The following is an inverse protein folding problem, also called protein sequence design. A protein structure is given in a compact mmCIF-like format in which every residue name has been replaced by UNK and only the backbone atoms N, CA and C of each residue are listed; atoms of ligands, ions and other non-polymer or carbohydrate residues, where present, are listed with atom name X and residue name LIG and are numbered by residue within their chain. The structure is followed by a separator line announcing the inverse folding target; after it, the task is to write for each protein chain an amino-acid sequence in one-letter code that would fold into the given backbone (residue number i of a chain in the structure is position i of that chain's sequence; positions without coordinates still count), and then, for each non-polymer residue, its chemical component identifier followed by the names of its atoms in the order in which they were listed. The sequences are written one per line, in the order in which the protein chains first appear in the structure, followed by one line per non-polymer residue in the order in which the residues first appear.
data_IF_049168594909
#
_entry.id   IF_049168594909
#
_cell.length_a   1.000
_cell.length_b   1.000
_cell.length_c   1.000
_cell.angle_alpha   90.00
_cell.angle_beta   90.00
_cell.angle_gamma   90.00
#
_symmetry.space_group_name_H-M   'P 1'
#
loop_
_entity.id
_entity.type
_entity.pdbx_description
1 polymer ?
#
# COMPACT_ATOMS: atom_id res chain seq x y z
N UNK A 1 -25.31 41.33 -25.11
CA UNK A 1 -26.69 41.70 -24.63
C UNK A 1 -26.18 40.59 -23.36
N UNK A 2 -27.15 41.58 -22.60
CA UNK A 2 -27.09 40.88 -20.94
C UNK A 2 -28.20 39.90 -20.76
N UNK A 3 -27.78 38.78 -20.07
CA UNK A 3 -28.56 37.80 -19.13
C UNK A 3 -27.76 36.97 -18.02
N UNK A 4 -28.48 38.18 -16.94
CA UNK A 4 -28.58 37.28 -15.28
C UNK A 4 -29.60 37.00 -15.36
N UNK A 5 -30.19 35.78 -14.56
CA UNK A 5 -30.98 35.65 -13.42
C UNK A 5 -30.23 35.31 -12.38
N UNK A 6 -30.33 35.69 -10.83
CA UNK A 6 -31.61 35.85 -9.46
C UNK A 6 -31.96 34.38 -9.24
N UNK A 7 -31.87 33.75 -8.34
CA UNK A 7 -32.31 34.46 -6.97
C UNK A 7 -32.06 33.37 -5.55
N UNK A 8 -31.11 34.05 -4.59
CA UNK A 8 -31.09 32.65 -3.59
C UNK A 8 -32.22 32.34 -2.71
N UNK A 9 -32.29 30.77 -2.41
CA UNK A 9 -32.98 30.32 -1.34
C UNK A 9 -32.88 29.82 -0.22
N UNK A 10 -33.25 31.32 0.90
CA UNK A 10 -33.38 30.88 2.15
C UNK A 10 -33.91 29.67 3.09
N UNK A 11 -32.81 28.77 3.19
CA UNK A 11 -33.46 27.61 3.77
C UNK A 11 -33.65 27.84 5.34
N UNK A 12 -34.51 27.64 5.88
CA UNK A 12 -34.89 27.32 7.01
C UNK A 12 -33.44 27.15 8.70
N UNK A 13 -33.93 27.52 9.50
CA UNK A 13 -33.66 27.64 10.75
C UNK A 13 -33.63 26.47 11.41
N UNK A 14 -32.23 25.29 11.74
CA UNK A 14 -32.62 24.01 12.38
C UNK A 14 -32.89 24.42 13.65
N UNK A 15 -33.83 22.94 14.31
CA UNK A 15 -34.00 23.33 15.68
C UNK A 15 -32.98 22.80 16.80
N UNK A 16 -32.82 23.70 17.68
CA UNK A 16 -32.18 23.73 18.91
C UNK A 16 -32.08 22.35 19.66
N UNK A 17 -31.25 21.54 19.68
CA UNK A 17 -31.40 19.93 20.09
C UNK A 17 -31.66 20.22 21.72
N UNK A 18 -32.44 19.70 22.06
CA UNK A 18 -32.90 18.96 23.58
C UNK A 18 -31.37 18.87 24.64
N UNK A 19 -31.98 19.72 25.80
CA UNK A 19 -30.98 18.80 26.90
C UNK A 19 -30.78 17.72 27.29
N UNK A 20 -30.17 16.47 26.79
CA UNK A 20 -30.08 15.02 27.12
C UNK A 20 -30.37 15.06 28.76
N UNK A 21 -31.00 14.54 29.75
CA UNK A 21 -31.09 14.50 30.74
C UNK A 21 -30.23 13.50 31.08
N UNK A 22 -28.87 13.56 31.77
CA UNK A 22 -27.90 12.43 32.27
C UNK A 22 -29.22 11.73 34.00
N UNK A 23 -29.26 11.02 33.48
CA UNK A 23 -29.32 9.39 34.37
C UNK A 23 -28.37 9.22 34.75
N UNK A 24 -28.17 9.08 35.86
CA UNK A 24 -26.75 8.81 36.62
C UNK A 24 -27.48 7.53 37.16
N UNK A 25 -27.64 6.21 36.15
CA UNK A 25 -27.61 5.31 36.55
C UNK A 25 -25.82 4.73 37.52
N UNK A 26 -25.75 4.10 38.38
CA UNK A 26 -24.89 3.75 39.47
C UNK A 26 -24.34 2.88 38.02
N UNK A 27 -22.80 2.88 37.93
CA UNK A 27 -21.82 1.33 37.18
C UNK A 27 -22.08 0.26 38.05
N UNK A 28 -23.00 -0.80 37.75
CA UNK A 28 -22.80 -1.71 37.94
C UNK A 28 -21.58 -2.31 37.43
N UNK A 29 -20.85 -2.38 38.19
CA UNK A 29 -19.60 -2.96 38.35
C UNK A 29 -19.33 -4.68 37.81
N UNK A 30 -19.25 -5.07 36.48
CA UNK A 30 -19.28 -6.56 36.37
C UNK A 30 -18.80 -7.21 37.21
N UNK A 31 -19.11 -7.68 37.55
CA UNK A 31 -18.86 -9.04 38.17
C UNK A 31 -17.75 -9.67 37.58
N UNK A 32 -16.65 -9.95 37.97
CA UNK A 32 -14.96 -10.50 37.66
C UNK A 32 -15.75 -11.74 37.31
N UNK A 33 -15.46 -12.29 36.39
CA UNK A 33 -15.55 -13.94 36.16
C UNK A 33 -15.12 -14.78 37.64
N UNK A 34 -15.91 -15.27 37.50
CA UNK A 34 -15.16 -16.30 39.28
C UNK A 34 -14.56 -17.78 38.81
N UNK A 35 -13.94 -17.01 37.44
CA UNK A 35 -12.91 -17.81 37.19
C UNK A 35 -11.62 -18.61 37.55
N UNK A 36 -11.43 -17.42 38.98
CA UNK A 36 -9.59 -17.24 38.81
C UNK A 36 -9.11 -17.75 40.18
N UNK A 37 -10.00 -18.77 41.04
CA UNK A 37 -9.86 -18.98 42.17
C UNK A 37 -8.57 -20.05 42.49
N UNK A 38 -7.12 -20.34 41.94
CA UNK A 38 -6.23 -20.97 41.41
C UNK A 38 -4.72 -20.64 40.73
N UNK A 39 -4.83 -19.27 40.46
CA UNK A 39 -3.80 -18.84 39.46
C UNK A 39 -3.02 -17.52 39.89
N UNK A 40 -1.44 -17.64 40.04
CA UNK A 40 -1.19 -16.26 41.31
C UNK A 40 -1.54 -15.12 40.14
N UNK A 41 -1.23 -13.89 40.65
CA UNK A 41 -1.06 -12.99 39.57
C UNK A 41 -0.13 -12.97 38.70
N UNK A 42 0.96 -12.99 39.41
CA UNK A 42 2.11 -13.71 38.48
C UNK A 42 1.89 -14.34 36.93
N UNK A 43 1.74 -15.66 37.73
CA UNK A 43 1.42 -17.19 36.68
C UNK A 43 0.31 -16.53 35.42
N UNK A 44 -0.52 -15.45 36.02
CA UNK A 44 -1.65 -14.22 34.76
C UNK A 44 -1.08 -13.62 33.90
N UNK A 45 0.05 -13.21 34.48
CA UNK A 45 0.60 -12.09 33.69
C UNK A 45 1.85 -12.48 32.40
N UNK A 46 2.59 -13.79 33.38
CA UNK A 46 3.44 -14.68 32.36
C UNK A 46 2.65 -15.66 31.19
N UNK A 47 1.58 -15.96 31.45
CA UNK A 47 0.03 -16.63 30.49
C UNK A 47 0.27 -15.72 29.67
N UNK A 48 -0.43 -14.42 29.70
CA UNK A 48 -0.86 -13.20 29.25
C UNK A 48 0.55 -12.65 27.91
N UNK A 49 1.80 -12.41 28.62
CA UNK A 49 2.56 -12.22 27.52
C UNK A 49 3.22 -13.31 26.86
N UNK A 50 3.00 -14.41 27.19
CA UNK A 50 3.30 -15.49 26.39
C UNK A 50 1.95 -15.91 25.58
N UNK A 51 1.32 -15.57 25.44
CA UNK A 51 -0.27 -15.41 24.49
C UNK A 51 0.01 -14.41 23.91
N UNK A 52 0.37 -12.74 23.94
CA UNK A 52 0.82 -12.12 23.26
C UNK A 52 2.04 -12.27 22.54
N UNK A 53 3.17 -12.88 22.91
CA UNK A 53 4.65 -13.39 22.06
C UNK A 53 4.17 -14.26 20.89
N UNK A 54 3.03 -15.45 21.38
CA UNK A 54 2.99 -16.33 20.18
C UNK A 54 2.46 -16.07 18.96
N UNK A 55 1.10 -14.90 19.48
CA UNK A 55 -0.09 -13.95 18.40
C UNK A 55 1.09 -13.40 17.68
N UNK A 56 2.10 -12.72 18.26
CA UNK A 56 2.94 -11.66 17.42
C UNK A 56 3.82 -12.61 16.07
N UNK A 57 4.14 -13.66 16.70
CA UNK A 57 4.91 -14.23 15.77
C UNK A 57 4.00 -15.10 14.57
N UNK A 58 2.97 -15.68 15.17
CA UNK A 58 2.30 -16.05 13.87
C UNK A 58 1.99 -14.94 13.01
N UNK A 59 1.42 -13.61 13.62
CA UNK A 59 1.55 -12.28 12.28
C UNK A 59 2.47 -11.91 11.61
N UNK A 60 3.66 -12.22 12.39
CA UNK A 60 5.43 -12.25 11.54
C UNK A 60 5.09 -13.17 10.54
N UNK A 61 5.17 -14.36 10.90
CA UNK A 61 4.92 -15.69 9.86
C UNK A 61 4.05 -15.68 8.86
N UNK A 62 2.96 -14.90 9.46
CA UNK A 62 1.81 -14.53 8.15
C UNK A 62 2.09 -13.26 6.89
N UNK A 63 2.97 -12.28 7.60
CA UNK A 63 2.99 -11.21 7.33
C UNK A 63 4.65 -11.59 6.43
N UNK A 64 5.30 -12.45 6.49
CA UNK A 64 6.62 -12.87 5.41
C UNK A 64 6.32 -13.62 4.49
N UNK A 65 4.95 -14.43 4.38
CA UNK A 65 4.73 -15.02 3.29
C UNK A 65 4.39 -13.64 2.24
N UNK A 66 3.56 -13.04 2.44
CA UNK A 66 3.12 -11.66 1.36
C UNK A 66 4.44 -11.13 1.18
N UNK A 67 5.90 -10.86 1.85
CA UNK A 67 6.55 -10.17 1.92
C UNK A 67 7.72 -10.76 0.79
N UNK A 68 7.51 -11.90 0.86
CA UNK A 68 8.37 -13.09 -0.33
C UNK A 68 7.59 -12.95 -1.93
N UNK A 69 6.40 -13.13 -1.65
CA UNK A 69 5.76 -13.19 -3.07
C UNK A 69 5.44 -12.04 -3.77
N UNK A 70 5.44 -10.77 -2.96
CA UNK A 70 5.42 -9.15 -3.37
C UNK A 70 6.97 -9.04 -3.84
N UNK A 71 8.04 -9.87 -3.45
CA UNK A 71 9.23 -9.58 -3.84
C UNK A 71 9.57 -10.45 -5.60
N UNK A 72 8.66 -11.63 -5.68
CA UNK A 72 8.42 -12.14 -6.76
C UNK A 72 8.01 -11.13 -7.90
N UNK A 73 6.83 -10.75 -7.67
CA UNK A 73 5.67 -9.88 -7.94
C UNK A 73 6.60 -8.41 -9.16
N UNK A 74 7.70 -8.09 -7.85
CA UNK A 74 8.33 -6.89 -8.53
C UNK A 74 9.35 -7.16 -9.07
N UNK A 75 9.96 -8.78 -8.75
CA UNK A 75 11.14 -9.25 -10.42
C UNK A 75 10.23 -9.11 -11.25
N UNK A 76 8.91 -9.75 -11.56
CA UNK A 76 8.18 -10.06 -12.66
C UNK A 76 8.04 -8.42 -13.60
N UNK A 77 7.66 -7.46 -12.69
CA UNK A 77 7.41 -6.55 -13.29
C UNK A 77 8.38 -5.71 -13.66
N UNK A 78 9.93 -5.72 -13.00
CA UNK A 78 11.07 -5.23 -13.50
C UNK A 78 11.53 -5.51 -14.74
N UNK A 79 11.04 -7.13 -14.91
CA UNK A 79 11.65 -7.63 -16.13
C UNK A 79 11.04 -6.68 -17.16
N UNK A 80 9.32 -7.14 -17.46
CA UNK A 80 8.82 -6.37 -18.32
C UNK A 80 8.56 -4.97 -18.49
N UNK A 81 8.78 -4.17 -17.58
CA UNK A 81 9.64 -2.85 -17.65
C UNK A 81 11.01 -2.94 -18.86
N UNK A 82 11.78 -3.72 -18.27
CA UNK A 82 13.05 -3.81 -18.83
C UNK A 82 12.57 -4.11 -20.59
N UNK A 83 11.57 -5.10 -21.16
CA UNK A 83 11.23 -5.72 -22.02
C UNK A 83 10.82 -4.45 -22.81
N UNK A 84 9.75 -3.54 -21.89
CA UNK A 84 9.45 -2.11 -22.57
C UNK A 84 10.34 -1.52 -23.41
N UNK A 85 11.12 -1.04 -22.51
CA UNK A 85 12.42 -0.33 -22.35
C UNK A 85 13.55 -0.64 -23.68
N UNK A 86 13.83 -1.74 -23.75
CA UNK A 86 14.49 -2.65 -24.99
C UNK A 86 13.67 -2.20 -26.08
N UNK A 87 12.11 -2.27 -26.33
CA UNK A 87 11.39 -1.75 -27.70
C UNK A 87 11.41 -0.35 -27.52
N UNK A 88 11.20 -0.04 -27.10
CA UNK A 88 11.67 2.18 -27.23
C UNK A 88 12.83 2.50 -27.44
N UNK A 89 13.94 1.59 -27.77
CA UNK A 89 15.43 1.91 -27.50
C UNK A 89 15.52 1.31 -28.99
N UNK A 90 14.95 0.06 -29.46
CA UNK A 90 15.14 -0.07 -30.84
C UNK A 90 14.47 0.55 -32.29
N UNK A 91 13.04 1.44 -31.15
CA UNK A 91 12.54 2.67 -31.40
C UNK A 91 13.76 3.94 -31.65
N UNK A 92 14.75 4.02 -31.63
CA UNK A 92 16.10 4.95 -31.67
C UNK A 92 15.12 5.94 -30.41
N UNK A 93 14.43 5.62 -29.33
CA UNK A 93 14.28 6.40 -27.92
C UNK A 93 14.79 6.38 -26.99
N UNK A 94 15.51 7.26 -26.28
CA UNK A 94 16.52 7.23 -24.96
C UNK A 94 15.68 7.66 -23.75
N UNK A 95 14.47 7.48 -23.59
CA UNK A 95 13.23 7.76 -22.43
C UNK A 95 12.28 6.50 -23.13
N UNK A 96 11.64 5.92 -21.44
CA UNK A 96 9.96 5.59 -21.68
C UNK A 96 9.27 5.93 -20.16
N UNK A 97 8.19 6.02 -20.62
CA UNK A 97 6.96 6.22 -19.89
C UNK A 97 6.72 5.30 -19.24
N UNK A 98 6.28 4.17 -18.16
CA UNK A 98 5.83 3.04 -18.46
C UNK A 98 4.84 2.83 -16.80
N UNK A 99 3.69 3.19 -16.89
CA UNK A 99 2.73 2.48 -16.19
C UNK A 99 2.56 1.14 -15.23
N UNK A 100 2.91 1.10 -13.76
CA UNK A 100 2.80 -0.37 -13.38
C UNK A 100 1.82 -0.83 -13.01
N UNK A 101 0.90 -0.06 -13.32
CA UNK A 101 -0.79 -0.53 -13.16
C UNK A 101 -1.04 -1.38 -14.45
N UNK A 102 -0.66 -0.93 -15.52
CA UNK A 102 -0.56 -1.54 -16.66
C UNK A 102 0.86 -2.55 -16.90
N UNK A 103 1.48 -2.88 -16.37
CA UNK A 103 2.40 -4.34 -15.72
C UNK A 103 1.71 -5.11 -15.17
N UNK A 104 1.42 -4.54 -13.86
CA UNK A 104 0.66 -5.37 -13.19
C UNK A 104 -0.39 -6.33 -13.40
N UNK A 105 -1.28 -5.90 -14.84
CA UNK A 105 -2.34 -6.68 -15.41
C UNK A 105 -1.57 -7.58 -16.05
N UNK A 106 -0.19 -7.71 -16.97
CA UNK A 106 0.15 -8.74 -17.65
C UNK A 106 0.92 -9.61 -16.47
N UNK A 107 1.09 -10.14 -15.42
CA UNK A 107 1.82 -10.41 -14.30
C UNK A 107 0.57 -11.51 -14.26
N UNK A 108 0.43 -12.69 -14.43
CA UNK A 108 -0.60 -13.85 -14.83
C UNK A 108 -1.14 -14.06 -13.31
N UNK A 109 0.00 -13.77 -11.87
CA UNK A 109 -0.53 -14.05 -10.61
C UNK A 109 -0.39 -12.84 -9.72
N UNK A 110 -0.61 -12.04 -10.57
CA UNK A 110 -0.91 -10.49 -9.41
C UNK A 110 -2.50 -10.78 -9.04
N UNK A 111 -2.62 -10.45 -7.98
CA UNK A 111 -3.40 -9.77 -7.26
C UNK A 111 -4.89 -9.51 -8.51
N UNK A 112 -6.36 -10.08 -8.36
CA UNK A 112 -6.95 -9.48 -9.35
C UNK A 112 -7.91 -8.58 -8.67
N UNK A 113 -8.41 -7.90 -9.47
CA UNK A 113 -9.50 -6.96 -8.99
C UNK A 113 -10.90 -6.96 -9.38
N UNK A 114 -11.86 -6.71 -8.43
CA UNK A 114 -13.11 -6.72 -9.33
C UNK A 114 -13.80 -4.64 -8.82
N UNK A 115 -14.77 -4.24 -9.75
CA UNK A 115 -15.61 -3.39 -9.67
C UNK A 115 -16.50 -3.49 -8.75
N UNK A 116 -16.77 -3.02 -7.75
CA UNK A 116 -17.84 -2.66 -6.83
C UNK A 116 -17.84 -0.89 -6.61
N UNK A 117 -19.13 -1.22 -7.13
CA UNK A 117 -19.62 0.88 -6.56
C UNK A 117 -18.59 1.54 -6.94
N UNK A 118 -18.21 1.42 -8.46
CA UNK A 118 -17.34 2.29 -8.98
C UNK A 118 -15.68 2.06 -8.67
N UNK A 119 -15.47 1.36 -7.41
CA UNK A 119 -14.09 1.18 -6.37
C UNK A 119 -13.33 -0.29 -7.09
N UNK A 120 -12.19 -0.09 -7.14
CA UNK A 120 -11.75 -1.48 -7.13
C UNK A 120 -11.07 -2.04 -6.17
N UNK A 121 -11.48 -2.98 -6.00
CA UNK A 121 -10.94 -3.95 -4.51
C UNK A 121 -10.29 -5.29 -5.39
N UNK A 122 -9.73 -5.68 -4.39
CA UNK A 122 -8.68 -7.17 -4.51
C UNK A 122 -10.04 -7.93 -4.34
N UNK A 123 -10.20 -8.73 -5.20
CA UNK A 123 -11.10 -10.18 -5.23
C UNK A 123 -9.76 -11.44 -4.82
N UNK A 124 -9.40 -11.78 -5.28
CA UNK A 124 -8.41 -12.93 -5.54
C UNK A 124 -6.51 -12.50 -5.18
N UNK A 125 -6.19 -13.06 -4.07
CA UNK A 125 -4.59 -12.60 -3.80
C UNK A 125 -3.75 -13.54 -4.30
N UNK A 126 -4.15 -14.60 -5.05
CA UNK A 126 -3.22 -15.69 -5.80
C UNK A 126 -2.76 -16.56 -4.32
N UNK A 127 -2.14 -17.53 -4.68
CA UNK A 127 -2.05 -18.93 -4.43
C UNK A 127 -1.36 -18.83 -2.80
N UNK A 128 -2.27 -19.36 -1.99
CA UNK A 128 -2.18 -19.02 -0.39
C UNK A 128 -1.69 -17.71 0.60
N UNK A 129 -1.95 -16.70 -0.32
CA UNK A 129 -2.06 -15.42 -0.38
C UNK A 129 -3.80 -15.01 0.62
N UNK A 130 -4.01 -14.23 2.00
CA UNK A 130 -4.79 -13.31 1.86
C UNK A 130 -4.40 -12.09 2.48
N UNK A 131 -5.99 -11.39 2.27
CA UNK A 131 -5.93 -9.85 3.30
C UNK A 131 -5.10 -9.28 4.11
N UNK A 132 -5.04 -10.71 4.93
CA UNK A 132 -4.16 -10.46 6.26
C UNK A 132 -2.83 -10.48 6.21
N UNK A 133 -2.47 -11.42 5.39
CA UNK A 133 -1.39 -11.75 4.95
C UNK A 133 -0.50 -10.10 4.71
N UNK A 134 -0.65 -9.53 3.47
CA UNK A 134 -0.75 -8.43 3.34
C UNK A 134 -1.04 -7.16 3.97
N UNK A 135 -2.22 -7.26 4.78
CA UNK A 135 -2.32 -6.13 5.87
C UNK A 135 -1.20 -6.09 6.86
N UNK A 136 -0.25 -7.44 7.74
CA UNK A 136 0.23 -7.27 8.54
C UNK A 136 1.58 -7.33 8.28
N UNK A 137 2.01 -7.14 6.67
CA UNK A 137 3.18 -6.95 5.80
C UNK A 137 3.23 -5.39 5.57
N UNK A 138 2.38 -4.68 5.56
CA UNK A 138 2.53 -3.28 4.96
C UNK A 138 1.93 -2.55 6.41
N UNK A 139 1.44 -3.04 7.28
CA UNK A 139 1.00 -2.45 8.60
C UNK A 139 1.76 -2.44 10.13
N UNK A 140 2.31 -3.70 9.79
CA UNK A 140 2.90 -4.16 10.78
C UNK A 140 2.37 -5.13 11.65
N UNK A 141 2.83 -6.39 11.81
CA UNK A 141 2.37 -7.24 12.98
C UNK A 141 1.53 -6.95 14.06
N UNK A 142 1.73 -5.87 14.45
CA UNK A 142 1.30 -5.48 15.88
C UNK A 142 -0.32 -4.44 15.46
N UNK A 143 -0.45 -4.15 13.97
CA UNK A 143 -1.94 -3.71 13.84
C UNK A 143 -2.61 -4.29 13.63
N UNK A 144 -4.01 -3.56 14.65
CA UNK A 144 -5.57 -4.41 14.39
C UNK A 144 -6.13 -5.25 13.13
N UNK A 145 -5.66 -5.70 12.74
CA UNK A 145 -7.05 -6.85 11.38
C UNK A 145 -8.33 -6.84 11.67
N UNK A 146 -9.17 -6.54 10.77
CA UNK A 146 -10.78 -7.35 10.76
C UNK A 146 -11.04 -7.93 10.28
N UNK A 147 -11.38 -9.14 10.20
CA UNK A 147 -11.41 -10.21 8.95
C UNK A 147 -12.70 -9.55 7.67
N UNK A 148 -12.52 -9.76 6.63
CA UNK A 148 -13.60 -9.70 6.02
C UNK A 148 -13.39 -8.31 5.55
N UNK A 149 -12.85 -6.95 5.81
CA UNK A 149 -12.25 -6.18 5.65
C UNK A 149 -11.88 -5.90 3.84
N UNK A 150 -12.49 -4.80 3.24
CA UNK A 150 -12.06 -4.93 1.87
C UNK A 150 -10.99 -4.22 1.63
N UNK A 151 -10.00 -4.83 0.55
CA UNK A 151 -8.67 -4.18 0.58
C UNK A 151 -8.48 -3.30 -1.17
N UNK A 152 -8.55 -2.21 -1.03
CA UNK A 152 -8.84 -1.20 -2.16
C UNK A 152 -7.65 -1.90 -2.98
N UNK A 153 -7.64 -2.27 -4.02
CA UNK A 153 -6.89 -2.08 -5.35
C UNK A 153 -5.43 -1.38 -5.62
N UNK A 154 -5.66 -0.15 -5.19
CA UNK A 154 -5.10 1.20 -5.25
C UNK A 154 -4.05 0.91 -4.07
N UNK A 155 -4.74 0.14 -3.11
CA UNK A 155 -3.15 0.60 -1.92
C UNK A 155 -2.32 -0.58 -1.71
N UNK A 156 -3.06 -1.71 -2.54
CA UNK A 156 -1.75 -2.74 -3.41
C UNK A 156 -0.81 -1.98 -4.13
N UNK A 157 -1.12 -1.40 -4.96
CA UNK A 157 -0.54 -1.24 -6.15
C UNK A 157 0.91 0.12 -5.33
N UNK A 158 -0.20 1.23 -4.32
CA UNK A 158 0.30 2.10 -3.39
C UNK A 158 1.41 1.55 -2.89
N UNK A 159 1.57 0.67 -1.93
CA UNK A 159 2.41 -0.15 -1.26
C UNK A 159 3.75 -0.47 -1.82
N UNK A 160 3.84 -1.32 -3.19
CA UNK A 160 4.45 -1.80 -4.17
C UNK A 160 5.13 -0.78 -4.63
N UNK A 161 5.01 0.03 -5.16
CA UNK A 161 5.26 0.78 -6.10
C UNK A 161 6.80 1.36 -5.65
N UNK A 162 7.17 2.27 -4.50
CA UNK A 162 8.29 2.92 -4.17
C UNK A 162 9.42 1.24 -4.53
N UNK A 163 9.17 0.12 -4.29
CA UNK A 163 10.04 -0.74 -4.02
C UNK A 163 10.36 -1.35 -5.65
N UNK A 164 9.08 -1.19 -6.28
CA UNK A 164 9.40 -1.01 -7.85
C UNK A 164 10.56 -0.41 -8.46
N UNK A 165 10.30 1.13 -8.06
CA UNK A 165 10.60 2.00 -8.62
C UNK A 165 12.24 1.87 -7.61
N UNK A 166 12.39 1.37 -6.75
CA UNK A 166 13.91 0.73 -6.43
C UNK A 166 14.61 0.27 -7.10
N UNK A 167 13.86 -1.07 -7.37
CA UNK A 167 14.36 -1.81 -8.13
C UNK A 167 14.68 -1.64 -9.86
N UNK A 168 13.86 -0.63 -10.49
CA UNK A 168 14.02 0.20 -11.62
C UNK A 168 15.65 0.91 -11.87
N UNK A 169 15.20 1.20 -10.65
CA UNK A 169 17.10 2.47 -10.48
C UNK A 169 18.13 1.83 -10.60
N UNK A 170 17.64 0.14 -9.97
CA UNK A 170 19.09 -0.69 -9.76
C UNK A 170 19.31 -0.99 -11.11
N UNK A 171 18.39 -0.86 -12.28
CA UNK A 171 19.10 -1.05 -13.45
C UNK A 171 20.20 -0.41 -14.29
N UNK A 172 20.17 1.19 -13.54
CA UNK A 172 21.42 1.98 -14.37
C UNK A 172 20.77 2.74 -14.68
N UNK A 173 19.77 2.89 -15.03
CA UNK A 173 19.31 4.50 -15.82
C UNK A 173 20.11 5.90 -15.77
N UNK A 174 19.94 6.97 -16.61
CA UNK A 174 20.72 8.14 -16.17
C UNK A 174 19.58 8.43 -15.12
N UNK A 175 18.47 8.64 -15.67
CA UNK A 175 17.13 9.08 -14.41
C UNK A 175 15.84 7.89 -14.21
N UNK A 176 15.53 7.87 -13.19
CA UNK A 176 14.16 6.98 -12.84
C UNK A 176 13.26 8.50 -12.25
N UNK A 177 12.19 8.46 -12.59
CA UNK A 177 11.51 9.63 -11.46
C UNK A 177 9.80 8.87 -11.99
N UNK A 178 9.13 8.58 -10.56
CA UNK A 178 7.65 8.63 -10.51
C UNK A 178 6.65 9.72 -10.38
N UNK A 179 5.91 9.54 -11.28
CA UNK A 179 5.10 10.81 -11.22
C UNK A 179 4.01 10.76 -10.71
N UNK A 180 4.29 11.78 -9.50
CA UNK A 180 3.05 12.06 -8.23
C UNK A 180 1.73 11.70 -8.69
N UNK A 181 0.85 11.14 -7.76
CA UNK A 181 -0.27 10.98 -7.81
C UNK A 181 -0.89 9.99 -9.14
N UNK A 182 0.27 9.23 -9.89
CA UNK A 182 -0.24 8.18 -11.44
C UNK A 182 0.87 6.81 -10.44
N UNK A 183 0.54 5.94 -11.67
CA UNK A 183 1.65 4.81 -11.47
C UNK A 183 2.79 5.06 -12.90
N UNK A 184 2.32 5.68 -13.20
CA UNK A 184 3.56 6.24 -14.00
C UNK A 184 5.25 5.87 -13.58
N UNK A 185 6.14 5.36 -13.94
CA UNK A 185 7.44 5.29 -13.91
C UNK A 185 8.48 5.76 -15.34
N UNK A 186 8.84 6.94 -15.36
CA UNK A 186 9.40 7.75 -16.23
C UNK A 186 11.02 7.28 -15.93
N UNK A 187 11.87 6.51 -16.97
CA UNK A 187 13.69 5.94 -17.11
C UNK A 187 13.90 7.26 -18.47
N UNK A 188 15.22 7.56 -18.41
CA UNK A 188 16.00 7.57 -19.11
C UNK A 188 17.61 6.95 -19.56
N UNK A 189 17.88 6.82 -20.68
CA UNK A 189 19.33 6.58 -20.79
C UNK A 189 20.04 6.88 -21.66
N UNK A 190 21.14 6.72 -22.06
CA UNK A 190 22.33 7.70 -22.81
C UNK A 190 22.35 7.78 -24.13
N UNK A 191 22.13 8.15 -25.34
CA UNK A 191 21.86 8.16 -26.77
C UNK A 191 23.57 7.67 -26.84
N UNK A 192 23.02 6.50 -27.84
CA UNK A 192 24.87 6.21 -28.88
C UNK A 192 25.24 7.33 -29.40
N UNK A 193 24.54 8.53 -29.81
CA UNK A 193 25.58 9.57 -30.58
C UNK A 193 26.11 10.55 -29.87
N UNK A 194 25.72 10.73 -28.56
CA UNK A 194 26.22 11.59 -27.54
C UNK A 194 27.15 11.50 -27.02
N UNK A 195 28.46 12.01 -27.19
CA UNK A 195 30.29 11.95 -27.43
C UNK A 195 30.39 11.49 -25.82
N UNK A 196 30.97 10.05 -25.14
CA UNK A 196 30.81 10.02 -23.71
C UNK A 196 31.44 11.05 -23.07
N UNK A 197 30.31 12.16 -22.34
CA UNK A 197 30.83 13.26 -21.72
C UNK A 197 31.72 13.08 -20.38
N UNK A 198 33.28 13.20 -21.31
CA UNK A 198 34.24 12.94 -20.40
C UNK A 198 33.60 13.43 -18.82
N UNK A 199 33.59 12.73 -17.74
CA UNK A 199 33.12 13.31 -16.49
C UNK A 199 34.23 13.78 -16.24
N UNK A 200 33.66 15.18 -16.07
CA UNK A 200 34.70 16.47 -15.42
C UNK A 200 35.04 16.05 -13.90
N UNK A 201 35.98 15.52 -13.85
CA UNK A 201 36.73 15.62 -12.36
C UNK A 201 37.07 17.06 -12.01
N UNK A 202 36.12 17.32 -11.54
CA UNK A 202 36.14 18.66 -11.17
C UNK A 202 36.82 18.34 -9.66
N UNK A 203 37.97 18.78 -9.69
CA UNK A 203 38.77 19.88 -8.64
C UNK A 203 37.78 19.67 -7.46
N UNK A 204 38.42 19.13 -6.48
CA UNK A 204 38.56 19.31 -5.19
C UNK A 204 39.12 20.49 -4.79
N UNK A 205 38.85 21.36 -4.55
CA UNK A 205 39.66 22.55 -4.20
C UNK A 205 39.55 23.21 -2.74
N UNK A 206 40.54 22.49 -2.09
CA UNK A 206 41.57 23.32 -0.79
C UNK A 206 40.17 24.09 -0.32
#
# INVERSE_FOLDING_TARGET
SSSRPRVPGRGRPSPSPAPLRFGRHPPSFPLWPERWAGMSFADNLTKIVADKKAEQSDRERVATKWSGYESKLLDKAAELFKQRCMREAEAQRCEATISFEVLSREIEDFPKRILTDSTYFVDTWGDGLSAESWFYATRGPTASWSPGAPVLFAEVLQGMLPKFVDRVKALGFTTCSHEAGTWKVSVSWPSPDEPAHKKRRGSEGV
#
